data_IF_396668253976
#
_entry.id   IF_396668253976
#
_cell.length_a   1.000
_cell.length_b   1.000
_cell.length_c   1.000
_cell.angle_alpha   90.00
_cell.angle_beta   90.00
_cell.angle_gamma   90.00
#
_symmetry.space_group_name_H-M   'P 1'
#
loop_
_entity.id
_entity.type
_entity.pdbx_description
1 polymer ?
#
# COMPACT_ATOMS: atom_id res chain seq x y z
N UNK A 1 7.92 -27.70 -16.21
CA UNK A 1 9.43 -28.25 -16.48
C UNK A 1 10.09 -27.55 -16.17
N UNK A 2 10.46 -26.93 -14.69
CA UNK A 2 11.53 -26.55 -14.03
C UNK A 2 11.93 -27.74 -12.82
N UNK A 3 11.68 -28.86 -12.48
CA UNK A 3 11.82 -29.37 -11.59
C UNK A 3 13.06 -30.53 -11.66
N UNK A 4 13.21 -30.82 -12.66
CA UNK A 4 13.80 -32.10 -13.20
C UNK A 4 15.16 -31.51 -12.95
N UNK A 5 15.91 -30.24 -13.68
CA UNK A 5 16.72 -29.41 -13.91
C UNK A 5 17.47 -29.32 -12.77
N UNK A 6 16.50 -28.19 -11.66
CA UNK A 6 16.96 -27.69 -10.38
C UNK A 6 17.41 -29.26 -9.55
N UNK A 7 16.23 -30.16 -9.41
CA UNK A 7 17.16 -31.30 -9.18
C UNK A 7 18.38 -31.86 -8.90
N UNK A 8 18.83 -31.85 -10.77
CA UNK A 8 20.02 -32.36 -11.28
C UNK A 8 21.35 -31.53 -10.24
N UNK A 9 21.25 -29.98 -10.18
CA UNK A 9 21.59 -29.26 -9.57
C UNK A 9 22.40 -29.37 -8.10
N UNK A 10 21.04 -29.62 -7.45
CA UNK A 10 20.71 -29.77 -6.14
C UNK A 10 21.68 -31.47 -5.81
N UNK A 11 21.81 -32.15 -6.21
CA UNK A 11 22.73 -33.19 -6.12
C UNK A 11 23.80 -33.10 -6.28
N UNK A 12 24.37 -32.28 -7.25
CA UNK A 12 25.77 -32.14 -7.68
C UNK A 12 26.23 -30.70 -6.19
N UNK A 13 25.40 -30.36 -5.79
CA UNK A 13 25.45 -29.54 -4.47
C UNK A 13 25.79 -29.99 -3.51
N UNK A 14 24.77 -31.24 -2.93
CA UNK A 14 24.61 -32.21 -2.07
C UNK A 14 26.12 -32.79 -2.30
N UNK A 15 26.51 -33.36 -3.13
CA UNK A 15 28.01 -34.13 -3.19
C UNK A 15 29.34 -32.89 -2.93
N UNK A 16 28.81 -32.17 -2.46
CA UNK A 16 29.67 -30.94 -2.14
C UNK A 16 30.32 -29.28 -3.37
N UNK A 17 29.90 -29.88 -4.00
CA UNK A 17 30.51 -28.61 -5.13
C UNK A 17 29.40 -27.49 -4.60
N UNK A 18 30.30 -26.41 -4.65
CA UNK A 18 29.83 -24.91 -4.38
C UNK A 18 29.30 -24.57 -5.40
N UNK A 19 28.09 -23.50 -5.00
CA UNK A 19 27.28 -22.66 -6.33
C UNK A 19 28.53 -21.86 -6.67
N UNK A 20 29.48 -20.58 -6.08
CA UNK A 20 30.05 -19.89 -7.01
C UNK A 20 31.33 -20.24 -7.91
N UNK A 21 31.71 -21.72 -7.24
CA UNK A 21 32.78 -22.49 -7.92
C UNK A 21 32.36 -22.98 -9.64
N UNK A 22 31.15 -23.10 -9.52
CA UNK A 22 30.65 -22.95 -11.15
C UNK A 22 30.64 -21.84 -11.59
N UNK A 23 30.73 -20.56 -11.17
CA UNK A 23 31.08 -19.27 -11.82
C UNK A 23 32.80 -18.81 -12.08
N UNK A 24 33.39 -19.82 -10.97
CA UNK A 24 34.99 -19.75 -11.04
C UNK A 24 35.45 -20.66 -12.17
N UNK A 25 34.94 -21.66 -12.14
CA UNK A 25 35.15 -22.49 -13.20
C UNK A 25 34.96 -22.03 -15.05
N UNK A 26 34.59 -20.79 -15.29
CA UNK A 26 34.11 -19.76 -16.61
C UNK A 26 35.52 -18.91 -16.70
N UNK A 27 36.40 -19.58 -17.29
CA UNK A 27 37.88 -18.91 -17.49
C UNK A 27 38.39 -18.19 -18.61
N UNK A 28 37.08 -17.34 -19.51
CA UNK A 28 37.00 -16.96 -20.84
C UNK A 28 35.28 -15.84 -21.17
N UNK A 29 35.60 -15.48 -22.12
CA UNK A 29 34.42 -14.55 -22.57
C UNK A 29 33.82 -15.81 -23.59
N UNK A 30 34.54 -16.35 -24.26
CA UNK A 30 34.19 -17.23 -25.23
C UNK A 30 33.53 -18.26 -24.44
N UNK A 31 33.84 -18.56 -23.22
CA UNK A 31 32.64 -19.73 -22.55
C UNK A 31 31.23 -19.30 -22.35
N UNK A 32 31.51 -17.91 -21.66
CA UNK A 32 30.41 -17.06 -21.18
C UNK A 32 29.03 -17.04 -22.58
N UNK A 33 29.65 -16.72 -24.01
CA UNK A 33 28.79 -16.62 -24.97
C UNK A 33 28.30 -18.06 -25.69
N UNK A 34 28.75 -19.64 -24.81
CA UNK A 34 28.45 -20.73 -25.03
C UNK A 34 26.83 -21.06 -24.72
N UNK A 35 25.92 -21.44 -25.21
CA UNK A 35 24.88 -21.90 -24.95
C UNK A 35 24.84 -22.46 -23.56
N UNK A 36 25.07 -23.90 -23.74
CA UNK A 36 25.16 -24.64 -22.44
C UNK A 36 25.60 -23.91 -21.44
N UNK A 37 26.76 -23.03 -21.43
CA UNK A 37 27.17 -22.42 -20.43
C UNK A 37 25.90 -21.22 -19.87
N UNK A 38 25.27 -20.53 -20.45
CA UNK A 38 24.31 -19.92 -20.42
C UNK A 38 23.30 -20.24 -19.77
N UNK A 39 22.90 -21.79 -20.09
CA UNK A 39 21.85 -22.26 -19.60
C UNK A 39 21.85 -22.93 -18.09
N UNK A 40 23.36 -23.32 -18.00
CA UNK A 40 24.19 -23.72 -16.56
C UNK A 40 23.82 -22.57 -15.79
N UNK A 41 24.33 -21.27 -16.08
CA UNK A 41 24.29 -19.98 -15.06
C UNK A 41 22.48 -20.00 -14.60
N UNK A 42 21.83 -19.69 -16.12
CA UNK A 42 20.13 -20.24 -15.69
C UNK A 42 19.74 -20.82 -14.56
N UNK A 43 20.32 -22.11 -14.68
CA UNK A 43 19.85 -23.09 -13.91
C UNK A 43 20.39 -23.32 -12.28
N UNK A 44 21.41 -22.19 -12.20
CA UNK A 44 21.80 -22.17 -11.04
C UNK A 44 21.20 -21.14 -10.31
N UNK A 45 20.66 -20.05 -10.80
CA UNK A 45 19.86 -18.89 -10.25
C UNK A 45 18.49 -19.63 -10.04
N UNK A 46 17.95 -20.54 -11.04
CA UNK A 46 16.62 -21.04 -10.36
C UNK A 46 16.80 -21.80 -9.15
N UNK A 47 18.12 -22.01 -9.29
CA UNK A 47 18.34 -23.58 -8.26
C UNK A 47 18.20 -22.30 -6.98
N UNK A 48 19.30 -21.31 -6.69
CA UNK A 48 19.63 -20.21 -5.76
C UNK A 48 17.97 -19.44 -5.45
N UNK A 49 17.44 -19.26 -6.54
CA UNK A 49 15.93 -18.45 -5.92
C UNK A 49 15.14 -19.55 -5.41
N UNK A 50 14.52 -20.83 -6.10
CA UNK A 50 14.11 -21.82 -5.56
C UNK A 50 14.40 -22.05 -4.01
N UNK A 51 15.70 -21.94 -3.52
CA UNK A 51 15.91 -22.30 -2.38
C UNK A 51 16.15 -20.91 -1.52
N UNK A 52 16.28 -20.07 -2.19
CA UNK A 52 16.53 -18.92 -1.21
C UNK A 52 17.68 -18.50 -0.82
N UNK A 53 18.58 -18.99 -0.88
CA UNK A 53 20.17 -18.90 -1.21
C UNK A 53 20.72 -17.54 -1.54
N UNK A 54 20.21 -16.78 -0.35
CA UNK A 54 20.35 -15.33 -0.98
C UNK A 54 22.47 -15.25 -0.44
N UNK A 55 23.01 -15.95 0.48
CA UNK A 55 24.26 -15.46 1.05
C UNK A 55 24.85 -16.46 -0.10
N UNK A 56 24.93 -17.65 -0.72
CA UNK A 56 25.55 -18.00 -1.85
C UNK A 56 25.21 -16.85 -3.31
N UNK A 57 23.84 -16.75 -3.59
CA UNK A 57 23.89 -15.84 -4.70
C UNK A 57 24.86 -14.59 -4.33
N UNK A 58 24.86 -14.36 -3.14
CA UNK A 58 26.01 -13.14 -2.99
C UNK A 58 26.96 -13.31 -3.24
N UNK A 59 27.92 -14.30 -3.36
CA UNK A 59 28.99 -14.80 -3.83
C UNK A 59 28.99 -15.15 -5.28
N UNK A 60 28.34 -15.23 -5.50
CA UNK A 60 28.21 -15.72 -7.41
C UNK A 60 27.59 -14.81 -8.06
N UNK A 61 27.14 -13.62 -7.17
CA UNK A 61 27.08 -12.11 -8.35
C UNK A 61 27.86 -11.27 -8.09
N UNK A 62 28.68 -11.37 -7.34
CA UNK A 62 30.21 -11.01 -6.89
C UNK A 62 31.66 -11.66 -7.80
N UNK A 63 31.10 -13.07 -7.92
CA UNK A 63 32.09 -13.38 -8.54
C UNK A 63 31.72 -13.47 -10.37
N UNK A 64 30.63 -12.97 -10.75
CA UNK A 64 30.35 -13.06 -12.19
C UNK A 64 30.32 -11.45 -12.50
N UNK A 65 30.20 -10.23 -11.66
CA UNK A 65 30.49 -9.28 -12.03
C UNK A 65 32.17 -8.97 -11.89
N UNK A 66 32.98 -9.76 -11.06
CA UNK A 66 34.26 -10.05 -11.52
C UNK A 66 34.73 -10.05 -12.77
N UNK A 67 33.95 -11.65 -13.07
CA UNK A 67 34.34 -12.08 -14.28
C UNK A 67 34.02 -10.68 -15.71
N UNK A 68 32.94 -10.38 -15.39
CA UNK A 68 32.13 -9.84 -16.79
C UNK A 68 33.27 -8.48 -16.58
N UNK A 69 33.74 -7.72 -15.35
CA UNK A 69 34.55 -6.87 -15.44
C UNK A 69 35.93 -7.15 -15.73
N UNK A 70 36.29 -8.01 -16.21
CA UNK A 70 38.10 -7.94 -16.46
C UNK A 70 37.55 -8.06 -18.06
N UNK A 71 36.48 -8.46 -18.41
CA UNK A 71 36.06 -8.08 -20.37
C UNK A 71 36.84 -6.95 -20.67
N UNK A 72 37.06 -6.85 -21.92
CA UNK A 72 36.91 -5.72 -22.75
C UNK A 72 35.75 -4.66 -22.81
N UNK A 73 35.86 -3.16 -22.88
CA UNK A 73 34.71 -2.53 -22.57
C UNK A 73 33.79 -2.69 -23.38
N UNK A 74 34.01 -2.88 -24.52
CA UNK A 74 32.47 -3.43 -25.65
C UNK A 74 31.64 -4.78 -25.02
N UNK A 75 32.38 -6.15 -24.50
CA UNK A 75 32.66 -7.19 -24.33
C UNK A 75 31.80 -6.92 -23.18
N UNK A 76 32.11 -5.99 -22.49
CA UNK A 76 31.23 -5.96 -20.92
C UNK A 76 30.26 -5.50 -21.33
N UNK A 77 30.09 -4.46 -21.49
CA UNK A 77 28.32 -3.48 -22.20
C UNK A 77 27.33 -4.43 -22.69
N UNK A 78 28.16 -5.58 -23.63
CA UNK A 78 27.15 -6.84 -24.44
C UNK A 78 26.50 -7.59 -23.15
N UNK A 79 27.89 -8.31 -22.80
CA UNK A 79 27.65 -9.30 -21.38
C UNK A 79 26.75 -8.82 -20.41
N UNK A 80 26.58 -7.60 -20.00
CA UNK A 80 25.74 -7.02 -18.79
C UNK A 80 24.22 -6.73 -19.38
N UNK A 81 24.49 -6.39 -20.58
CA UNK A 81 22.74 -6.61 -21.63
C UNK A 81 22.40 -7.95 -21.73
N UNK A 82 23.10 -8.82 -21.98
CA UNK A 82 22.63 -9.97 -22.29
C UNK A 82 22.93 -11.07 -21.33
N UNK A 83 22.62 -11.00 -20.05
CA UNK A 83 23.03 -11.22 -19.05
C UNK A 83 21.91 -10.56 -17.84
N UNK A 84 21.16 -9.75 -18.78
CA UNK A 84 20.89 -8.21 -17.57
C UNK A 84 19.86 -9.32 -16.41
N UNK A 85 18.86 -10.41 -17.06
CA UNK A 85 18.11 -10.81 -16.47
C UNK A 85 18.68 -12.00 -15.22
N UNK A 86 19.38 -12.31 -15.50
CA UNK A 86 20.50 -13.02 -14.34
C UNK A 86 20.90 -12.24 -13.15
N UNK A 87 21.81 -11.09 -14.07
CA UNK A 87 22.19 -10.47 -13.02
C UNK A 87 21.00 -9.86 -11.89
N UNK A 88 20.29 -9.18 -12.75
CA UNK A 88 18.53 -9.09 -11.74
C UNK A 88 18.22 -9.48 -11.16
N UNK A 89 18.05 -11.09 -11.13
CA UNK A 89 17.48 -12.30 -10.17
C UNK A 89 18.51 -11.94 -9.23
N UNK A 90 19.60 -12.09 -9.64
CA UNK A 90 20.82 -11.85 -8.32
C UNK A 90 20.66 -11.59 -7.72
N UNK A 91 20.60 -9.56 -7.89
CA UNK A 91 20.82 -8.93 -7.47
C UNK A 91 19.28 -8.63 -6.23
N UNK A 92 18.10 -9.22 -6.44
CA UNK A 92 17.26 -8.88 -5.40
C UNK A 92 17.30 -10.24 -4.66
N UNK A 93 17.69 -11.22 -5.08
CA UNK A 93 18.34 -12.22 -3.50
C UNK A 93 19.14 -11.91 -2.64
N UNK A 94 19.85 -10.36 -2.82
CA UNK A 94 20.49 -10.51 -2.37
C UNK A 94 20.55 -9.19 -1.08
N UNK A 95 20.10 -8.73 -1.44
CA UNK A 95 19.56 -7.12 -1.37
C UNK A 95 19.76 -6.81 0.60
N UNK A 96 19.20 -7.39 1.34
CA UNK A 96 20.22 -7.88 3.27
C UNK A 96 21.19 -7.63 2.58
N UNK A 97 22.59 -7.98 1.68
CA UNK A 97 23.94 -8.03 1.84
C UNK A 97 24.36 -6.69 1.10
N UNK A 98 23.91 -5.94 0.76
CA UNK A 98 23.74 -5.02 -0.26
C UNK A 98 23.57 -3.00 0.93
N UNK A 99 24.85 -2.02 0.36
CA UNK A 99 24.62 -1.45 0.64
C UNK A 99 23.01 -0.09 0.23
N UNK A 100 22.68 0.84 1.25
CA UNK A 100 21.11 1.41 0.81
C UNK A 100 21.10 1.66 -0.59
N UNK A 101 22.28 2.51 -0.80
CA UNK A 101 22.59 2.95 -2.23
C UNK A 101 22.24 2.15 -3.54
N UNK A 102 23.27 0.68 -3.16
CA UNK A 102 23.40 -0.13 -4.28
C UNK A 102 21.61 -0.60 -4.32
N UNK A 103 21.28 -0.77 -3.53
CA UNK A 103 19.55 -1.02 -3.76
C UNK A 103 18.71 -0.23 -4.65
N UNK A 104 18.84 0.63 -3.86
CA UNK A 104 18.02 2.03 -4.75
C UNK A 104 18.79 1.87 -6.55
N UNK A 105 20.10 1.87 -6.89
CA UNK A 105 20.19 1.61 -8.17
C UNK A 105 19.71 0.04 -8.74
N UNK A 106 19.70 -1.27 -8.16
CA UNK A 106 19.08 -2.31 -8.31
C UNK A 106 17.34 -1.75 -8.95
N UNK A 107 16.78 -0.91 -8.00
CA UNK A 107 15.55 -0.46 -8.28
C UNK A 107 14.77 -0.08 -9.09
N UNK A 108 16.15 0.88 -9.47
CA UNK A 108 16.02 2.05 -10.59
C UNK A 108 16.29 0.89 -11.84
N UNK A 109 17.25 0.53 -12.06
CA UNK A 109 17.43 -0.41 -13.16
C UNK A 109 17.62 -1.87 -13.26
N UNK A 110 17.22 -2.57 -12.19
CA UNK A 110 16.87 -4.37 -12.58
C UNK A 110 15.62 -4.50 -12.27
N UNK A 111 14.62 -3.99 -12.04
CA UNK A 111 13.39 -4.12 -11.38
C UNK A 111 12.28 -4.97 -11.89
N UNK A 112 12.38 -4.28 -13.54
CA UNK A 112 11.34 -4.88 -14.37
C UNK A 112 11.86 -6.23 -14.65
N UNK A 113 13.31 -6.03 -15.24
CA UNK A 113 13.71 -7.77 -15.44
C UNK A 113 13.16 -8.68 -14.11
N UNK A 114 13.63 -8.60 -12.59
CA UNK A 114 13.44 -8.98 -11.93
C UNK A 114 11.95 -9.38 -11.52
N UNK A 115 10.72 -8.65 -12.36
CA UNK A 115 9.29 -9.30 -12.18
C UNK A 115 8.85 -10.17 -13.02
N UNK A 116 9.72 -10.33 -14.25
CA UNK A 116 9.22 -11.57 -15.56
C UNK A 116 9.60 -13.04 -14.89
N UNK A 117 10.25 -12.88 -13.28
CA UNK A 117 10.85 -14.30 -12.57
C UNK A 117 9.47 -14.17 -11.60
N UNK A 118 8.76 -15.49 -12.15
CA UNK A 118 7.65 -15.51 -10.88
C UNK A 118 7.95 -16.38 -9.63
N UNK A 119 8.90 -16.62 -9.50
CA UNK A 119 9.57 -17.49 -8.44
C UNK A 119 9.99 -16.35 -7.51
N UNK A 120 10.68 -15.66 -7.77
CA UNK A 120 11.40 -14.61 -7.16
C UNK A 120 10.56 -13.73 -6.58
N UNK A 121 10.23 -13.80 -5.43
CA UNK A 121 9.40 -12.92 -4.19
C UNK A 121 10.26 -11.61 -4.00
N UNK A 122 10.17 -10.56 -5.04
CA UNK A 122 10.99 -9.59 -4.92
C UNK A 122 10.36 -8.25 -3.58
N UNK A 123 8.84 -8.62 -3.33
CA UNK A 123 8.50 -8.15 -2.47
C UNK A 123 8.85 -8.47 -0.54
N UNK A 124 9.28 -9.69 -0.86
CA UNK A 124 9.59 -10.64 0.42
C UNK A 124 11.37 -9.89 0.44
N UNK A 125 12.34 -10.23 -0.51
CA UNK A 125 13.39 -9.63 -0.53
C UNK A 125 13.85 -8.14 0.02
N UNK A 126 12.59 -6.71 0.08
CA UNK A 126 12.73 -6.08 -0.24
C UNK A 126 12.27 -5.62 1.85
N UNK A 127 11.41 -6.58 2.19
CA UNK A 127 10.73 -6.54 3.57
C UNK A 127 12.24 -6.97 4.05
N UNK A 128 13.02 -7.95 3.56
CA UNK A 128 14.20 -8.35 4.59
C UNK A 128 15.48 -7.29 5.05
N UNK A 129 15.23 -6.50 3.43
CA UNK A 129 16.43 -5.47 3.74
C UNK A 129 15.79 -4.16 4.52
N UNK A 130 13.98 -3.81 4.98
CA UNK A 130 13.79 -2.83 5.29
C UNK A 130 14.25 -3.55 7.02
N UNK A 131 14.08 -4.86 7.76
CA UNK A 131 14.37 -5.15 8.76
C UNK A 131 15.68 -4.82 9.34
N UNK A 132 16.60 -4.37 8.46
CA UNK A 132 17.98 -3.64 8.80
C UNK A 132 17.57 -2.30 9.38
N UNK A 133 16.21 -1.78 9.45
CA UNK A 133 16.74 -0.79 10.14
C UNK A 133 15.63 -1.14 11.59
N UNK A 134 16.40 -0.86 12.50
CA UNK A 134 15.19 -1.03 13.91
C UNK A 134 14.30 -0.33 14.27
N UNK A 135 14.78 1.28 13.80
CA UNK A 135 13.79 2.45 13.53
C UNK A 135 12.85 2.68 12.96
N UNK A 136 11.65 1.98 13.37
CA UNK A 136 10.43 2.30 12.25
C UNK A 136 10.32 3.40 11.32
N UNK A 137 10.90 4.25 11.98
CA UNK A 137 10.43 6.03 11.31
C UNK A 137 12.05 5.62 9.97
N UNK A 138 13.14 5.36 10.48
CA UNK A 138 14.09 5.45 9.25
C UNK A 138 13.48 3.94 8.20
N UNK A 139 12.67 3.18 8.36
CA UNK A 139 11.99 2.33 7.34
C UNK A 139 11.46 3.49 6.63
N UNK A 140 10.52 4.30 6.96
CA UNK A 140 9.71 5.04 6.34
C UNK A 140 10.73 6.44 5.50
N UNK A 141 11.69 6.49 5.76
CA UNK A 141 12.71 7.52 5.32
C UNK A 141 13.33 6.74 3.92
N UNK A 142 13.39 5.59 4.49
CA UNK A 142 14.06 4.56 2.93
C UNK A 142 13.42 4.40 2.35
N UNK A 143 11.78 3.86 2.09
CA UNK A 143 10.58 3.27 1.54
C UNK A 143 10.43 4.74 1.10
N UNK A 144 10.43 5.95 0.93
CA UNK A 144 10.50 7.17 -0.02
C UNK A 144 12.00 7.08 -0.48
N UNK A 145 12.99 6.99 -0.41
CA UNK A 145 14.21 6.70 -1.64
C UNK A 145 13.38 5.58 -2.08
N UNK A 146 13.14 4.91 -1.90
CA UNK A 146 12.96 3.36 -2.86
C UNK A 146 11.78 3.98 -3.85
N UNK A 147 10.38 4.54 -3.27
CA UNK A 147 9.50 5.17 -4.02
C UNK A 147 10.38 6.44 -5.17
N UNK A 148 11.34 7.06 -4.83
CA UNK A 148 11.90 7.73 -5.60
C UNK A 148 11.97 6.82 -6.87
N UNK A 149 13.43 5.71 -6.68
CA UNK A 149 13.94 5.17 -7.41
C UNK A 149 12.95 4.44 -8.28
N UNK A 150 11.91 3.74 -7.46
CA UNK A 150 10.78 3.39 -8.71
C UNK A 150 9.86 4.51 -9.60
N UNK A 151 10.18 5.71 -9.33
CA UNK A 151 9.51 6.47 -10.42
C UNK A 151 10.64 7.36 -11.59
N UNK A 152 11.82 6.56 -11.18
CA UNK A 152 12.74 7.14 -11.80
C UNK A 152 12.90 5.91 -13.13
N UNK A 153 12.78 4.51 -12.66
CA UNK A 153 12.90 3.42 -13.24
C UNK A 153 11.97 3.61 -14.58
N UNK A 154 12.49 3.50 -15.67
CA UNK A 154 11.89 3.37 -16.95
C UNK A 154 11.91 2.31 -17.73
N UNK A 155 12.36 1.48 -17.51
CA UNK A 155 12.42 0.11 -17.71
C UNK A 155 11.38 -0.68 -18.34
N UNK A 156 11.39 -1.36 -19.71
CA UNK A 156 10.41 -1.94 -20.25
C UNK A 156 9.59 -3.21 -19.30
N UNK A 157 8.22 -3.06 -19.13
CA UNK A 157 7.96 -3.84 -18.22
C UNK A 157 6.78 -4.58 -19.22
N UNK A 158 6.41 -4.24 -20.12
CA UNK A 158 5.23 -5.25 -20.77
C UNK A 158 5.56 -4.23 -22.48
N UNK A 159 5.51 -5.49 -23.23
CA UNK A 159 5.52 -5.21 -24.82
C UNK A 159 3.84 -4.53 -25.23
N UNK A 160 3.20 -4.62 -24.72
CA UNK A 160 1.91 -4.12 -24.58
C UNK A 160 2.29 -2.54 -24.33
N UNK A 161 1.28 -1.57 -24.96
CA UNK A 161 1.65 -0.22 -25.15
C UNK A 161 0.32 -0.45 -23.88
N UNK A 162 0.30 0.86 -23.06
CA UNK A 162 -0.27 2.01 -21.72
C UNK A 162 -1.52 2.53 -22.37
N UNK A 163 -2.86 2.40 -21.96
CA UNK A 163 -3.22 3.61 -22.53
C UNK A 163 -3.18 4.61 -21.75
N UNK A 164 -2.68 6.02 -21.55
CA UNK A 164 -2.54 7.17 -21.03
C UNK A 164 -3.65 8.28 -21.87
N UNK A 165 -3.74 9.18 -20.73
CA UNK A 165 -4.33 10.39 -21.23
C UNK A 165 -4.41 10.86 -22.86
N UNK A 166 -3.06 10.97 -22.84
CA UNK A 166 -2.46 11.02 -23.97
C UNK A 166 -1.99 10.59 -24.91
N UNK A 167 -2.95 9.23 -24.75
CA UNK A 167 -2.73 8.23 -25.84
C UNK A 167 -2.19 7.35 -25.10
N UNK A 168 -1.78 5.82 -26.37
CA UNK A 168 -1.33 5.05 -26.37
C UNK A 168 0.64 4.98 -25.99
N UNK A 169 0.84 4.70 -24.80
CA UNK A 169 2.27 4.69 -24.63
C UNK A 169 3.40 3.68 -24.12
N UNK A 170 4.45 3.72 -24.54
CA UNK A 170 5.73 2.05 -24.24
C UNK A 170 4.85 1.88 -23.03
N UNK A 171 5.17 1.03 -23.10
CA UNK A 171 5.00 -0.55 -21.76
C UNK A 171 6.19 -0.61 -20.98
N UNK A 172 6.59 0.89 -20.24
CA UNK A 172 7.35 1.09 -19.03
C UNK A 172 6.82 0.76 -18.08
N UNK A 173 7.40 0.41 -16.80
CA UNK A 173 7.22 0.43 -15.09
C UNK A 173 6.77 2.37 -14.93
N UNK A 174 7.74 3.16 -15.46
CA UNK A 174 7.20 4.48 -15.23
C UNK A 174 5.51 4.32 -15.35
N UNK A 175 5.37 4.14 -16.76
CA UNK A 175 3.98 4.67 -17.50
C UNK A 175 2.79 3.81 -17.17
N UNK A 176 3.31 2.16 -16.77
CA UNK A 176 2.22 1.27 -15.31
C UNK A 176 2.19 2.42 -14.35
N UNK A 177 3.36 2.80 -13.70
CA UNK A 177 2.76 3.40 -12.57
C UNK A 177 2.07 4.93 -12.72
N UNK A 178 2.32 5.56 -13.65
CA UNK A 178 1.15 6.51 -14.35
C UNK A 178 -0.20 6.08 -14.22
N UNK A 179 -0.53 5.27 -15.37
CA UNK A 179 -1.74 4.86 -15.37
C UNK A 179 -2.56 4.06 -13.80
N UNK A 180 -1.72 3.07 -13.29
CA UNK A 180 -2.11 2.77 -12.20
C UNK A 180 -2.80 4.22 -11.22
N UNK A 181 -1.62 5.08 -10.94
CA UNK A 181 -1.84 6.49 -10.07
C UNK A 181 -3.51 7.02 -10.17
N UNK A 182 -3.27 7.21 -11.94
CA UNK A 182 -4.59 8.05 -12.51
C UNK A 182 -5.96 7.28 -12.24
N UNK A 183 -5.73 5.37 -12.47
CA UNK A 183 -6.91 5.30 -11.53
C UNK A 183 -7.21 5.21 -10.33
N UNK A 184 -5.94 5.07 -9.27
CA UNK A 184 -6.90 4.97 -8.36
C UNK A 184 -5.75 6.17 -6.89
N UNK A 185 -4.95 6.94 -7.84
CA UNK A 185 -4.50 7.85 -6.43
C UNK A 185 -3.32 7.51 -5.82
N UNK A 186 -2.65 9.17 -5.71
CA UNK A 186 -1.56 8.76 -5.44
C UNK A 186 -1.09 8.16 -3.83
N UNK A 187 -2.01 8.13 -2.91
CA UNK A 187 -2.33 7.73 -1.57
C UNK A 187 -1.92 5.66 -1.87
N UNK A 188 -2.13 5.58 -0.33
CA UNK A 188 -2.16 4.33 -0.41
C UNK A 188 -3.78 3.70 -0.66
N UNK A 189 -3.31 2.94 -1.79
CA UNK A 189 -4.77 2.16 -2.01
C UNK A 189 -5.71 1.25 -1.43
N UNK A 190 -6.87 1.67 -0.92
CA UNK A 190 -7.72 0.28 -0.40
C UNK A 190 -7.42 -0.68 -1.02
N UNK A 191 -8.00 -1.85 -0.66
CA UNK A 191 -8.10 -2.95 -1.29
C UNK A 191 -8.86 -3.12 -2.29
N UNK A 192 -10.14 -2.44 -2.28
CA UNK A 192 -11.32 -2.32 -2.65
C UNK A 192 -10.48 -1.59 -4.47
N UNK A 193 -10.06 -0.66 -4.61
CA UNK A 193 -9.36 0.37 -5.29
C UNK A 193 -8.18 -0.31 -5.86
N UNK A 194 -7.34 -1.28 -5.41
CA UNK A 194 -6.53 -2.34 -6.08
C UNK A 194 -7.68 -3.16 -6.55
N UNK A 195 -8.58 -3.69 -6.35
CA UNK A 195 -9.53 -4.81 -6.80
C UNK A 195 -9.83 -4.33 -8.20
N UNK A 196 -10.58 -3.36 -8.07
CA UNK A 196 -11.14 -2.19 -9.39
C UNK A 196 -9.61 -2.39 -10.35
N UNK A 197 -8.94 -2.05 -9.90
CA UNK A 197 -7.69 -1.95 -10.90
C UNK A 197 -7.69 -3.01 -11.20
N UNK A 198 -7.19 -4.28 -10.92
CA UNK A 198 -6.97 -5.35 -11.26
C UNK A 198 -7.81 -6.25 -12.20
N UNK A 199 -8.94 -5.29 -11.89
CA UNK A 199 -10.74 -6.28 -12.73
C UNK A 199 -10.25 -5.18 -14.08
N UNK A 200 -9.98 -3.76 -14.04
CA UNK A 200 -9.95 -3.29 -14.87
C UNK A 200 -8.77 -3.64 -16.11
N UNK A 201 -7.36 -4.07 -15.49
CA UNK A 201 -6.20 -4.82 -15.94
C UNK A 201 -6.46 -5.96 -16.76
N UNK A 202 -7.61 -6.80 -16.40
CA UNK A 202 -7.98 -8.12 -17.10
C UNK A 202 -8.83 -7.83 -18.57
N UNK A 203 -9.71 -6.69 -18.39
CA UNK A 203 -9.91 -6.26 -19.71
C UNK A 203 -9.42 -5.32 -20.83
N UNK A 204 -8.40 -5.26 -20.27
CA UNK A 204 -7.28 -4.86 -21.53
C UNK A 204 -6.69 -5.62 -22.78
N UNK A 205 -7.22 -5.43 -24.04
CA UNK A 205 -7.08 -7.05 -24.72
C UNK A 205 -5.89 -7.39 -25.47
N UNK A 206 -5.05 -6.50 -25.12
CA UNK A 206 -3.17 -6.48 -25.48
C UNK A 206 -2.24 -7.15 -24.37
N UNK A 207 -2.71 -7.27 -23.23
CA UNK A 207 -2.18 -7.64 -22.36
C UNK A 207 -1.88 -9.20 -22.10
N UNK A 208 -0.93 -9.90 -22.09
CA UNK A 208 -0.97 -11.50 -21.59
C UNK A 208 -1.20 -11.80 -20.47
N UNK A 209 -1.44 -13.35 -20.38
CA UNK A 209 -1.64 -13.35 -18.76
C UNK A 209 -0.22 -13.16 -18.18
N UNK A 210 1.15 -13.44 -18.59
CA UNK A 210 2.08 -13.01 -18.11
C UNK A 210 2.89 -11.79 -17.82
N UNK A 211 2.15 -10.50 -18.82
CA UNK A 211 2.08 -9.42 -18.77
C UNK A 211 1.42 -8.84 -17.35
N UNK A 212 -0.51 -9.43 -17.73
CA UNK A 212 -0.89 -8.84 -16.24
C UNK A 212 -0.34 -9.14 -14.98
N UNK A 213 0.06 -10.80 -14.86
CA UNK A 213 0.90 -10.83 -13.50
C UNK A 213 2.42 -10.23 -13.42
N UNK A 214 3.15 -9.59 -13.74
CA UNK A 214 3.69 -8.79 -13.89
C UNK A 214 3.37 -7.26 -13.86
N UNK A 215 2.65 -6.69 -14.48
CA UNK A 215 2.15 -5.75 -13.86
C UNK A 215 0.95 -5.25 -12.54
N UNK A 216 0.31 -6.64 -12.17
CA UNK A 216 -0.05 -6.79 -10.86
C UNK A 216 1.03 -6.91 -9.80
N UNK A 217 1.84 -7.88 -10.05
CA UNK A 217 3.40 -7.94 -9.09
C UNK A 217 4.21 -6.22 -8.94
N UNK A 218 4.35 -6.07 -9.59
CA UNK A 218 4.84 -4.40 -9.86
C UNK A 218 4.10 -3.39 -9.05
N UNK A 219 2.68 -3.32 -8.99
CA UNK A 219 1.87 -2.28 -8.14
C UNK A 219 1.53 -3.21 -7.07
N UNK A 220 1.80 -4.13 -6.54
CA UNK A 220 1.90 -5.06 -4.86
C UNK A 220 3.20 -4.17 -4.58
N UNK A 221 4.38 -3.95 -5.00
CA UNK A 221 5.28 -3.48 -4.65
C UNK A 221 5.21 -2.19 -4.51
N UNK A 222 4.86 -1.27 -5.10
CA UNK A 222 4.35 0.58 -5.28
C UNK A 222 4.15 0.22 -4.19
N UNK A 223 2.76 -0.20 -4.05
CA UNK A 223 1.99 -0.35 -2.39
C UNK A 223 2.41 -0.65 -1.15
N UNK A 224 3.22 -1.87 -1.39
CA UNK A 224 4.12 -2.29 0.01
C UNK A 224 5.06 -0.87 0.58
N UNK A 225 5.43 -0.33 -0.29
CA UNK A 225 6.37 0.47 -0.19
C UNK A 225 5.79 2.17 0.50
N UNK A 226 4.39 2.09 -0.10
CA UNK A 226 3.33 3.02 -0.03
C UNK A 226 3.32 3.42 1.72
N UNK A 227 2.98 1.70 1.78
CA UNK A 227 2.32 1.40 3.56
C UNK A 227 3.75 1.99 4.61
N UNK A 228 3.04 2.98 5.66
CA UNK A 228 4.40 3.44 6.09
C UNK A 228 4.20 1.89 7.82
N UNK A 229 5.93 1.69 7.94
CA UNK A 229 6.07 0.91 8.78
C UNK A 229 5.87 1.17 10.45
N UNK A 230 5.32 2.66 10.46
CA UNK A 230 4.10 2.56 12.02
C UNK A 230 3.05 2.32 11.75
N UNK A 231 2.51 1.82 10.85
CA UNK A 231 0.84 0.93 10.76
C UNK A 231 1.24 -0.38 10.55
N UNK A 232 0.27 -0.80 11.16
CA UNK A 232 -0.13 -2.72 11.46
C UNK A 232 0.21 -3.33 9.58
N UNK A 233 -0.61 -2.57 8.83
CA UNK A 233 -0.97 -3.31 7.44
C UNK A 233 0.95 -2.92 6.84
N UNK A 234 1.50 -1.79 7.22
CA UNK A 234 2.72 -1.74 6.74
C UNK A 234 3.96 -1.84 7.52
N UNK A 235 3.91 -2.91 8.66
CA UNK A 235 4.71 -3.32 9.81
C UNK A 235 5.50 -4.64 8.59
N UNK A 236 6.83 -4.76 9.09
CA UNK A 236 7.67 -5.77 7.88
C UNK A 236 7.97 -6.97 8.58
N UNK A 237 7.79 -6.98 10.50
CA UNK A 237 7.73 -8.03 11.10
C UNK A 237 6.67 -8.87 11.03
N UNK A 238 7.04 -10.37 10.68
CA UNK A 238 5.84 -11.02 11.51
C UNK A 238 5.80 -10.86 12.90
N UNK A 239 4.48 -11.23 13.07
CA UNK A 239 3.91 -11.10 14.57
C UNK A 239 3.45 -12.43 14.55
N UNK A 240 4.04 -13.68 15.64
CA UNK A 240 3.58 -14.87 16.29
C UNK A 240 2.25 -14.42 17.27
N UNK A 241 1.14 -14.99 17.65
CA UNK A 241 0.83 -14.49 18.67
C UNK A 241 -0.26 -16.27 18.82
N UNK A 242 -0.59 -16.05 19.88
CA UNK A 242 -1.58 -17.37 20.05
C UNK A 242 -3.37 -16.98 19.84
N UNK A 243 -3.84 -17.49 19.51
CA UNK A 243 -5.28 -17.05 19.24
C UNK A 243 -6.56 -17.31 20.45
N UNK A 244 -7.67 -16.66 20.31
CA UNK A 244 -8.52 -17.55 21.64
C UNK A 244 -8.90 -18.64 21.94
N UNK A 245 -8.46 -19.74 20.52
CA UNK A 245 -8.69 -21.13 20.79
C UNK A 245 -7.19 -21.88 20.95
N UNK A 246 -6.43 -21.19 21.59
CA UNK A 246 -5.02 -21.39 21.96
C UNK A 246 -4.09 -21.88 20.66
N UNK A 247 -4.15 -21.91 19.62
CA UNK A 247 -3.71 -22.22 18.32
C UNK A 247 -2.86 -20.71 17.82
N UNK A 248 -1.22 -21.40 17.83
CA UNK A 248 -0.50 -20.01 17.16
C UNK A 248 -0.76 -19.95 15.53
N UNK A 249 -0.70 -18.58 15.62
CA UNK A 249 -1.08 -18.11 13.95
C UNK A 249 0.15 -16.74 13.99
N UNK A 250 0.41 -16.51 12.86
CA UNK A 250 1.37 -15.58 12.29
C UNK A 250 0.13 -14.09 11.96
N UNK A 251 0.63 -12.61 12.03
CA UNK A 251 0.07 -11.72 11.48
C UNK A 251 1.60 -11.43 10.44
N UNK A 252 1.27 -11.21 9.12
CA UNK A 252 2.06 -10.64 8.51
C UNK A 252 1.44 -9.60 7.00
N UNK A 253 1.96 -8.34 7.02
CA UNK A 253 1.69 -7.86 5.88
C UNK A 253 -0.17 -7.51 5.99
N UNK A 254 -0.56 -7.34 6.52
CA UNK A 254 -1.93 -7.03 7.26
C UNK A 254 -2.68 -7.97 7.08
N UNK A 255 -1.98 -9.71 7.43
CA UNK A 255 -2.55 -10.87 7.41
C UNK A 255 -2.96 -12.13 8.14
N UNK A 256 -3.62 -12.02 8.76
CA UNK A 256 -3.43 -13.51 9.78
C UNK A 256 -3.57 -15.22 8.88
N UNK A 257 -2.44 -15.81 9.37
CA UNK A 257 -2.36 -17.05 9.12
C UNK A 257 -2.19 -18.53 10.10
N UNK A 258 -2.55 -19.36 9.66
CA UNK A 258 -1.82 -20.71 10.41
C UNK A 258 -0.55 -20.30 10.81
N UNK A 259 0.22 -20.71 11.87
CA UNK A 259 1.60 -20.61 12.13
C UNK A 259 1.70 -22.31 11.45
N UNK A 260 2.72 -22.20 10.77
CA UNK A 260 3.32 -23.05 10.23
C UNK A 260 4.76 -23.25 10.30
N UNK A 261 5.61 -24.45 10.84
CA UNK A 261 7.17 -24.11 11.40
C UNK A 261 7.89 -24.31 10.12
N UNK A 262 7.06 -24.93 8.59
CA UNK A 262 7.76 -25.28 7.62
C UNK A 262 7.83 -24.22 6.78
N UNK A 263 6.86 -23.34 6.60
CA UNK A 263 6.85 -21.67 6.17
C UNK A 263 7.56 -20.63 6.08
N UNK A 264 7.64 -20.68 8.08
CA UNK A 264 8.80 -20.08 8.64
C UNK A 264 10.25 -20.34 8.76
N UNK A 265 10.37 -21.75 8.36
CA UNK A 265 11.82 -21.76 7.87
C UNK A 265 12.80 -21.64 6.51
N UNK A 266 11.38 -21.14 5.79
CA UNK A 266 11.76 -21.08 4.60
C UNK A 266 12.05 -19.36 4.53
N UNK A 267 11.95 -18.57 5.45
CA UNK A 267 11.67 -17.00 5.89
C UNK A 267 12.95 -16.43 6.40
N UNK A 268 13.42 -17.49 7.42
CA UNK A 268 14.85 -16.60 7.58
C UNK A 268 15.80 -17.82 8.25
N UNK A 269 17.02 -17.63 7.73
CA UNK A 269 18.11 -18.15 8.64
C UNK A 269 19.23 -17.18 9.55
N UNK A 270 18.12 -16.24 9.74
CA UNK A 270 18.75 -15.08 10.69
C UNK A 270 17.69 -14.68 11.78
N UNK A 271 16.15 -14.73 12.10
CA UNK A 271 15.60 -14.23 13.34
C UNK A 271 16.28 -15.33 14.58
N UNK A 272 17.27 -16.11 14.15
CA UNK A 272 17.54 -16.70 15.42
C UNK A 272 18.12 -16.42 16.43
N UNK A 273 18.58 -15.01 16.59
CA UNK A 273 19.62 -13.76 17.31
C UNK A 273 18.91 -12.88 18.35
N UNK A 274 17.36 -12.40 17.50
CA UNK A 274 16.74 -10.95 18.03
C UNK A 274 15.82 -11.08 19.05
N UNK A 275 14.78 -12.43 19.44
CA UNK A 275 14.00 -12.44 19.81
C UNK A 275 14.02 -14.12 21.20
N UNK A 276 14.47 -13.53 22.66
CA UNK A 276 13.63 -13.55 23.63
C UNK A 276 12.48 -13.31 23.30
N UNK A 277 11.65 -14.56 23.65
CA UNK A 277 9.94 -14.63 24.00
C UNK A 277 9.75 -13.07 25.17
N UNK A 278 9.35 -11.81 24.13
CA UNK A 278 9.16 -11.03 25.39
C UNK A 278 7.95 -11.79 25.41
N UNK A 279 7.60 -12.52 26.64
CA UNK A 279 6.14 -12.96 27.36
C UNK A 279 5.29 -11.35 27.53
N UNK A 280 5.14 -10.56 27.16
CA UNK A 280 4.41 -9.48 27.52
C UNK A 280 2.97 -10.16 27.54
N UNK A 281 3.03 -9.56 28.99
CA UNK A 281 1.36 -9.71 29.21
C UNK A 281 0.28 -8.46 28.43
N UNK A 282 0.58 -8.67 27.00
CA UNK A 282 -0.28 -7.93 26.50
C UNK A 282 -1.52 -8.18 26.97
N UNK A 283 -2.10 -6.89 26.83
CA UNK A 283 -3.84 -7.36 26.82
C UNK A 283 -4.55 -7.94 25.43
N UNK A 284 -5.53 -8.73 25.59
CA UNK A 284 -5.43 -9.85 24.21
C UNK A 284 -6.06 -8.96 23.04
N UNK A 285 -5.06 -9.59 22.13
CA UNK A 285 -5.24 -9.01 20.85
C UNK A 285 -6.11 -10.03 20.13
N UNK A 286 -7.45 -9.18 19.83
CA UNK A 286 -9.04 -9.81 19.46
C UNK A 286 -8.33 -10.10 17.56
N UNK A 287 -8.48 -11.44 17.67
CA UNK A 287 -8.68 -12.07 16.73
C UNK A 287 -9.57 -11.21 15.27
N UNK A 288 -9.12 -11.56 14.32
CA UNK A 288 -9.73 -10.88 12.89
C UNK A 288 -11.59 -10.81 12.90
N UNK A 289 -11.94 -10.99 13.39
CA UNK A 289 -13.75 -10.23 13.79
C UNK A 289 -13.52 -8.79 13.50
N UNK A 290 -12.96 -7.99 14.20
CA UNK A 290 -12.79 -6.59 14.46
C UNK A 290 -12.74 -5.90 12.72
N UNK A 291 -11.77 -6.03 11.76
CA UNK A 291 -11.80 -5.65 10.20
C UNK A 291 -13.34 -5.66 9.48
N UNK A 292 -13.93 -6.99 9.49
CA UNK A 292 -14.65 -6.92 8.97
C UNK A 292 -15.95 -6.21 9.59
N UNK A 293 -16.03 -6.35 11.33
CA UNK A 293 -17.04 -5.41 12.23
C UNK A 293 -16.62 -3.96 12.06
N UNK A 294 -16.04 -3.65 12.23
CA UNK A 294 -15.45 -2.04 11.83
C UNK A 294 -15.36 -2.05 10.43
N UNK A 295 -15.80 -2.73 9.28
CA UNK A 295 -15.93 -2.11 7.81
C UNK A 295 -17.31 -2.33 8.05
N UNK A 296 -18.05 -3.19 8.23
CA UNK A 296 -19.58 -3.86 8.66
C UNK A 296 -20.11 -2.05 9.74
N UNK A 297 -20.03 -1.95 11.17
CA UNK A 297 -19.73 -1.00 11.48
C UNK A 297 -19.70 0.67 10.71
N UNK A 298 -18.93 0.73 10.08
CA UNK A 298 -18.39 1.60 9.29
C UNK A 298 -19.43 2.14 7.98
N UNK A 299 -20.15 0.63 7.38
CA UNK A 299 -21.04 1.07 6.45
C UNK A 299 -22.47 1.25 6.90
N UNK A 300 -22.93 0.63 8.26
CA UNK A 300 -24.17 0.74 9.02
C UNK A 300 -25.32 0.22 8.19
N UNK A 301 -26.32 0.49 8.17
CA UNK A 301 -27.46 0.46 7.85
C UNK A 301 -27.41 -0.28 6.21
N UNK A 302 -27.51 -1.20 5.31
CA UNK A 302 -27.19 -1.76 3.94
C UNK A 302 -28.36 -1.17 3.52
N UNK A 303 -29.63 -0.51 3.85
CA UNK A 303 -30.41 0.16 2.67
C UNK A 303 -30.53 1.53 3.14
N UNK A 304 -30.22 2.08 4.18
CA UNK A 304 -29.76 3.65 4.43
C UNK A 304 -28.93 4.21 3.27
N UNK A 305 -27.17 3.05 3.21
CA UNK A 305 -26.50 3.34 2.96
C UNK A 305 -26.77 3.63 0.95
N UNK A 306 -27.89 2.66 0.21
CA UNK A 306 -28.39 2.69 -0.95
C UNK A 306 -29.20 4.17 -1.21
N UNK A 307 -29.70 4.19 -0.29
CA UNK A 307 -30.81 5.21 -0.21
C UNK A 307 -29.87 6.90 -0.38
N UNK A 308 -29.11 6.54 0.30
CA UNK A 308 -28.27 8.05 0.62
C UNK A 308 -27.22 8.53 -0.88
N UNK A 309 -26.99 6.88 -1.26
CA UNK A 309 -25.84 7.15 -2.38
C UNK A 309 -27.19 7.56 -3.73
N UNK A 310 -27.79 6.91 -3.67
CA UNK A 310 -29.37 7.45 -5.16
C UNK A 310 -29.48 8.78 -4.91
N UNK A 311 -29.84 9.13 -4.06
CA UNK A 311 -29.77 11.04 -3.28
C UNK A 311 -28.92 11.56 -4.01
N UNK A 312 -27.51 11.16 -2.82
CA UNK A 312 -26.20 12.05 -3.49
C UNK A 312 -26.15 12.07 -5.36
N UNK A 313 -26.45 10.60 -5.64
CA UNK A 313 -26.27 10.84 -7.66
C UNK A 313 -27.54 11.62 -8.08
N UNK A 314 -28.72 12.06 -7.59
CA UNK A 314 -29.53 12.68 -7.82
C UNK A 314 -29.12 13.98 -7.40
N UNK A 315 -28.63 14.61 -6.63
CA UNK A 315 -28.44 15.68 -6.52
C UNK A 315 -27.34 16.20 -7.03
N UNK A 316 -26.00 15.48 -7.02
CA UNK A 316 -25.06 16.22 -7.38
C UNK A 316 -25.67 16.43 -8.98
N UNK A 317 -26.51 15.38 -10.24
CA UNK A 317 -27.02 15.64 -11.28
C UNK A 317 -27.58 17.14 -11.45
N UNK A 318 -28.75 17.13 -10.53
CA UNK A 318 -29.10 18.43 -10.58
C UNK A 318 -28.86 19.80 -9.94
N UNK A 319 -27.92 19.56 -9.18
CA UNK A 319 -27.68 20.65 -8.55
C UNK A 319 -26.15 21.14 -9.39
N UNK A 320 -25.26 20.19 -9.60
CA UNK A 320 -24.02 20.71 -10.38
C UNK A 320 -22.95 21.42 -9.72
N UNK A 321 -22.67 22.47 -10.00
CA UNK A 321 -22.22 23.33 -9.21
C UNK A 321 -22.58 24.70 -8.81
N UNK A 322 -23.91 24.59 -8.43
CA UNK A 322 -24.48 25.64 -8.03
C UNK A 322 -24.92 25.55 -6.06
N UNK A 323 -23.34 25.92 -5.56
CA UNK A 323 -23.27 25.98 -4.10
C UNK A 323 -24.14 26.67 -3.68
N UNK A 324 -24.50 27.88 -3.89
CA UNK A 324 -26.12 28.55 -3.07
C UNK A 324 -27.03 27.78 -3.08
N UNK A 325 -27.70 26.87 -4.32
CA UNK A 325 -28.79 26.09 -4.33
C UNK A 325 -28.68 24.84 -3.27
N UNK A 326 -27.31 24.59 -2.95
CA UNK A 326 -26.74 23.27 -2.34
C UNK A 326 -26.94 23.70 -1.23
N UNK A 327 -26.82 23.96 -0.55
CA UNK A 327 -26.46 24.91 1.12
C UNK A 327 -27.84 24.73 1.40
N UNK A 328 -28.65 25.62 0.20
CA UNK A 328 -30.32 26.29 1.12
C UNK A 328 -31.22 24.93 1.32
N UNK A 329 -30.90 23.97 0.01
CA UNK A 329 -31.18 22.26 0.08
C UNK A 329 -31.19 21.36 1.40
N UNK A 330 -29.56 21.67 1.71
CA UNK A 330 -28.79 21.33 3.09
C UNK A 330 -29.98 21.99 4.14
N UNK A 331 -30.00 23.25 4.41
CA UNK A 331 -30.86 23.51 5.63
C UNK A 331 -32.36 22.91 5.80
N UNK A 332 -32.96 22.79 4.34
CA UNK A 332 -34.42 22.43 4.33
C UNK A 332 -34.68 21.25 4.57
N UNK A 333 -33.84 20.25 4.29
CA UNK A 333 -33.22 18.98 4.62
C UNK A 333 -32.94 18.77 5.80
N UNK A 334 -32.20 19.71 7.16
CA UNK A 334 -31.92 19.85 8.37
C UNK A 334 -33.28 19.77 8.82
N UNK A 335 -34.21 20.58 8.46
CA UNK A 335 -35.43 21.79 8.93
C UNK A 335 -36.07 20.17 8.95
N UNK A 336 -36.45 19.53 8.09
CA UNK A 336 -37.06 18.45 7.87
C UNK A 336 -36.45 17.12 8.40
N UNK A 337 -35.63 17.50 9.31
CA UNK A 337 -35.00 16.03 10.02
C UNK A 337 -34.80 14.97 8.93
N UNK A 338 -34.61 15.37 7.80
CA UNK A 338 -34.60 14.13 6.59
C UNK A 338 -33.13 13.51 6.93
N UNK A 339 -32.46 12.62 7.67
CA UNK A 339 -31.53 12.08 7.88
C UNK A 339 -30.59 11.53 6.16
N UNK A 340 -31.56 10.87 5.14
CA UNK A 340 -30.85 10.59 3.94
C UNK A 340 -30.30 11.80 3.30
N UNK A 341 -31.36 12.51 3.19
CA UNK A 341 -30.82 14.07 1.43
C UNK A 341 -30.37 15.19 2.84
N UNK A 342 -29.85 15.03 3.83
CA UNK A 342 -29.10 15.80 4.70
C UNK A 342 -27.51 14.99 5.03
N UNK A 343 -27.37 14.13 4.85
CA UNK A 343 -26.37 13.12 4.83
C UNK A 343 -25.86 13.02 3.57
N UNK A 344 -26.55 12.66 2.38
CA UNK A 344 -26.00 12.96 1.23
C UNK A 344 -25.81 14.10 0.05
N UNK A 345 -26.10 15.26 0.76
CA UNK A 345 -25.66 16.62 1.09
C UNK A 345 -24.39 17.06 1.59
N UNK A 346 -24.14 16.58 2.74
CA UNK A 346 -22.67 16.62 3.53
C UNK A 346 -21.68 16.26 2.48
N UNK A 347 -21.95 15.04 2.20
CA UNK A 347 -20.94 14.08 1.61
C UNK A 347 -20.91 15.20 -0.11
N UNK A 348 -22.29 15.80 -0.38
CA UNK A 348 -21.10 16.53 -1.64
C UNK A 348 -20.78 17.70 -1.42
N UNK A 349 -21.11 18.24 0.11
CA UNK A 349 -20.43 19.40 0.16
C UNK A 349 -19.02 19.04 0.82
N UNK A 350 -18.85 18.18 1.39
CA UNK A 350 -17.28 17.41 1.79
C UNK A 350 -16.15 17.12 0.33
N UNK A 351 -17.14 17.14 -0.92
CA UNK A 351 -16.78 16.83 -2.35
C UNK A 351 -16.04 17.93 -2.81
N UNK A 352 -17.09 18.87 -2.70
CA UNK A 352 -16.83 20.01 -2.87
C UNK A 352 -15.83 21.19 -1.95
N UNK A 353 -15.44 21.14 -0.84
CA UNK A 353 -14.50 21.49 -0.08
C UNK A 353 -15.26 22.89 0.36
N UNK A 354 -16.86 22.44 0.33
CA UNK A 354 -17.58 23.90 1.28
C UNK A 354 -18.05 23.67 2.31
N UNK A 355 -17.81 22.68 3.03
CA UNK A 355 -17.55 22.18 4.96
C UNK A 355 -17.02 23.39 5.77
N UNK A 356 -15.72 23.82 5.14
CA UNK A 356 -15.28 25.04 5.80
C UNK A 356 -15.87 26.11 5.67
N UNK A 357 -15.55 26.70 4.30
CA UNK A 357 -16.25 27.81 3.47
C UNK A 357 -17.78 28.32 3.58
N UNK A 358 -18.53 27.33 4.39
CA UNK A 358 -20.06 27.24 4.47
C UNK A 358 -20.60 27.89 6.44
N UNK A 359 -18.79 27.73 7.35
CA UNK A 359 -19.40 28.06 8.55
C UNK A 359 -18.81 29.34 8.82
N UNK A 360 -17.80 30.14 7.39
CA UNK A 360 -17.52 31.57 7.44
C UNK A 360 -18.29 31.98 6.41
N UNK A 361 -18.96 31.93 5.59
CA UNK A 361 -19.87 32.19 4.28
C UNK A 361 -21.22 32.53 4.70
N UNK A 362 -21.59 31.72 5.26
CA UNK A 362 -23.51 32.08 5.87
C UNK A 362 -23.15 32.40 6.84
N UNK A 363 -23.67 33.59 7.24
CA UNK A 363 -23.84 35.03 7.84
C UNK A 363 -24.81 34.00 9.26
N UNK A 364 -26.41 33.74 8.57
CA UNK A 364 -27.25 33.15 9.40
C UNK A 364 -26.61 32.29 10.40
N UNK A 365 -26.32 31.08 9.93
CA UNK A 365 -25.18 30.11 10.07
C UNK A 365 -24.27 30.13 11.22
N UNK A 366 -23.41 31.24 10.72
CA UNK A 366 -22.33 31.28 11.35
C UNK A 366 -22.36 32.41 13.10
N UNK A 367 -23.73 33.36 12.68
CA UNK A 367 -24.42 34.08 14.09
C UNK A 367 -24.75 32.96 14.69
N UNK A 368 -25.88 32.29 14.24
CA UNK A 368 -26.72 30.80 15.25
C UNK A 368 -25.09 30.20 15.53
N UNK A 369 -24.52 29.54 15.41
CA UNK A 369 -23.36 28.78 15.87
C UNK A 369 -22.47 29.37 16.63
N UNK A 370 -22.32 30.68 16.41
CA UNK A 370 -21.63 31.50 17.77
C UNK A 370 -22.32 31.56 18.60
N UNK A 371 -23.47 32.06 18.62
CA UNK A 371 -24.48 32.07 19.60
C UNK A 371 -24.88 30.39 20.71
N UNK A 372 -24.73 29.86 19.99
CA UNK A 372 -25.28 28.37 20.55
C UNK A 372 -24.17 27.52 21.20
N UNK A 373 -22.60 27.54 20.56
CA UNK A 373 -21.37 27.16 21.12
C UNK A 373 -21.28 28.16 22.33
N UNK A 374 -21.74 29.23 22.22
CA UNK A 374 -21.29 29.99 23.69
C UNK A 374 -22.21 29.56 25.21
N UNK A 375 -23.46 29.32 24.45
CA UNK A 375 -23.35 28.59 25.42
C UNK A 375 -23.65 26.90 25.66
N UNK A 376 -22.94 26.28 25.00
CA UNK A 376 -22.76 25.31 24.71
C UNK A 376 -21.22 24.70 25.46
N UNK A 377 -20.35 25.83 25.33
CA UNK A 377 -19.00 25.71 25.39
C UNK A 377 -18.19 26.63 26.14
N UNK A 378 -18.81 27.31 26.31
CA UNK A 378 -18.29 28.54 27.04
C UNK A 378 -17.71 29.67 25.66
N UNK A 379 -17.20 30.80 26.23
CA UNK A 379 -16.85 32.16 25.71
C UNK A 379 -15.60 32.43 24.71
N UNK A 380 -14.90 31.40 25.39
CA UNK A 380 -13.09 30.91 24.88
C UNK A 380 -13.87 30.66 23.79
N UNK A 381 -14.48 29.34 23.50
CA UNK A 381 -14.15 28.54 22.26
C UNK A 381 -15.59 29.45 21.25
N UNK A 382 -16.00 30.39 21.19
CA UNK A 382 -17.06 31.21 20.67
C UNK A 382 -16.20 32.11 20.17
N UNK A 383 -15.40 32.65 21.13
CA UNK A 383 -14.41 33.90 20.88
C UNK A 383 -13.39 32.74 19.57
N UNK A 384 -13.12 31.88 19.77
CA UNK A 384 -11.90 31.03 19.34
C UNK A 384 -12.40 31.12 17.61
N UNK A 385 -13.73 30.57 17.53
CA UNK A 385 -14.59 30.34 16.48
C UNK A 385 -15.07 31.43 15.30
N UNK A 386 -15.33 32.59 16.14
CA UNK A 386 -15.71 34.18 15.35
C UNK A 386 -14.11 34.75 14.58
N UNK A 387 -12.91 34.14 15.75
CA UNK A 387 -11.58 34.68 14.68
C UNK A 387 -11.35 33.75 13.20
N UNK A 388 -11.55 31.94 13.13
CA UNK A 388 -11.16 31.28 12.75
C UNK A 388 -12.34 30.27 12.42
N UNK A 389 -13.16 30.43 11.77
CA UNK A 389 -14.66 29.72 12.12
C UNK A 389 -14.21 28.65 10.94
N UNK A 390 -13.39 28.31 10.39
CA UNK A 390 -12.95 27.35 8.87
C UNK A 390 -11.64 26.34 9.37
N UNK A 391 -11.48 26.21 10.77
CA UNK A 391 -10.56 25.23 11.74
C UNK A 391 -11.03 24.24 11.48
N UNK A 392 -10.65 22.97 11.17
CA UNK A 392 -11.32 21.33 11.11
C UNK A 392 -11.83 21.04 12.67
N UNK A 393 -11.39 21.56 13.44
CA UNK A 393 -12.39 21.36 14.53
C UNK A 393 -13.80 21.76 14.95
N UNK A 394 -14.24 23.15 14.16
CA UNK A 394 -15.30 23.86 14.21
C UNK A 394 -16.08 22.70 13.18
N UNK A 395 -15.62 22.42 12.26
CA UNK A 395 -16.09 21.72 10.89
C UNK A 395 -16.60 20.14 11.75
N UNK A 396 -15.79 19.79 12.81
CA UNK A 396 -15.94 18.62 13.17
C UNK A 396 -17.36 19.20 14.55
N UNK A 397 -17.50 19.80 15.41
CA UNK A 397 -18.17 20.50 16.10
C UNK A 397 -19.82 20.49 15.50
N UNK A 398 -19.25 21.24 14.56
CA UNK A 398 -20.84 21.33 13.08
C UNK A 398 -21.21 20.40 12.72
N UNK A 399 -20.39 19.41 12.53
CA UNK A 399 -21.01 17.58 11.81
C UNK A 399 -21.39 17.02 13.18
N UNK A 400 -20.92 17.26 14.25
CA UNK A 400 -21.73 16.75 15.64
C UNK A 400 -22.67 17.43 16.11
N UNK A 401 -23.02 18.35 15.89
CA UNK A 401 -24.76 19.67 16.24
C UNK A 401 -25.35 19.26 14.85
N UNK A 402 -25.05 18.85 14.01
CA UNK A 402 -26.17 18.67 12.77
C UNK A 402 -26.53 17.53 12.76
N UNK A 403 -25.85 16.41 13.02
CA UNK A 403 -26.09 14.53 13.18
C UNK A 403 -26.58 14.31 14.30
N UNK A 404 -26.04 14.89 15.82
CA UNK A 404 -26.44 14.39 17.14
C UNK A 404 -27.71 15.22 17.65
N UNK A 405 -28.05 16.75 17.14
CA UNK A 405 -29.14 17.65 17.50
C UNK A 405 -29.62 17.78 16.83
N UNK A 406 -29.48 18.10 15.76
CA UNK A 406 -30.63 18.62 14.74
C UNK A 406 -31.54 17.54 14.05
N UNK A 407 -30.57 16.55 13.75
CA UNK A 407 -30.93 14.82 13.11
C UNK A 407 -31.71 13.83 14.45
N UNK A 408 -30.87 14.23 15.60
CA UNK A 408 -31.62 12.88 16.64
C UNK A 408 -30.84 11.78 16.31
N UNK A 409 -29.86 11.74 15.81
CA UNK A 409 -28.98 10.23 15.82
C UNK A 409 -28.27 10.11 17.13
N UNK A 410 -28.16 9.16 17.28
CA UNK A 410 -27.70 8.46 18.48
C UNK A 410 -25.97 8.86 18.10
N UNK A 411 -25.13 8.84 19.32
CA UNK A 411 -23.74 9.03 19.08
C UNK A 411 -22.85 8.49 17.97
N UNK A 412 -23.05 6.70 18.48
CA UNK A 412 -22.81 5.91 17.70
C UNK A 412 -22.59 6.46 15.91
N UNK A 413 -24.06 6.65 15.43
CA UNK A 413 -24.57 6.59 14.27
C UNK A 413 -24.05 7.95 13.77
N UNK A 414 -23.96 8.94 14.59
CA UNK A 414 -23.74 10.62 13.87
C UNK A 414 -21.77 10.80 14.01
N UNK A 415 -21.02 10.01 14.77
CA UNK A 415 -19.89 9.92 14.82
C UNK A 415 -19.63 9.32 13.72
N UNK A 416 -20.56 7.81 12.92
CA UNK A 416 -19.92 7.21 12.10
C UNK A 416 -19.97 7.72 10.57
N UNK A 417 -21.10 8.52 10.82
CA UNK A 417 -21.15 9.39 9.48
C UNK A 417 -20.82 10.51 9.54
N UNK A 418 -20.20 11.29 10.71
CA UNK A 418 -19.30 12.26 10.49
C UNK A 418 -17.97 11.48 10.30
N UNK A 419 -17.43 10.37 10.42
CA UNK A 419 -16.40 9.49 10.01
C UNK A 419 -16.21 9.69 8.89
N UNK A 420 -17.57 9.68 8.28
CA UNK A 420 -17.50 8.69 6.69
C UNK A 420 -17.03 10.19 6.07
N UNK A 421 -17.77 11.45 6.16
CA UNK A 421 -17.84 12.70 5.56
C UNK A 421 -16.38 13.30 5.98
N UNK A 422 -16.00 13.35 7.06
CA UNK A 422 -14.26 13.43 7.09
C UNK A 422 -13.28 12.60 6.44
N UNK A 423 -13.38 11.63 6.12
CA UNK A 423 -12.75 10.65 4.95
C UNK A 423 -12.84 10.91 3.48
N UNK A 424 -13.81 11.99 3.21
CA UNK A 424 -13.71 12.40 1.79
C UNK A 424 -13.01 13.75 2.27
N UNK A 425 -12.62 14.55 3.01
CA UNK A 425 -11.83 15.69 2.72
C UNK A 425 -10.36 14.89 2.84
N UNK A 426 -9.77 13.61 3.78
CA UNK A 426 -8.56 13.06 3.68
C UNK A 426 -8.54 12.93 2.65
N UNK A 427 -9.27 12.14 1.86
CA UNK A 427 -8.71 11.89 0.47
C UNK A 427 -8.59 13.11 -1.00
N UNK A 428 -9.32 14.22 -0.29
CA UNK A 428 -8.55 15.23 -0.88
C UNK A 428 -7.61 16.32 -0.39
N UNK A 429 -6.95 15.83 0.11
CA UNK A 429 -5.54 16.18 0.61
C UNK A 429 -5.95 16.73 2.10
N UNK A 430 -6.65 17.12 2.85
CA UNK A 430 -6.84 17.41 4.36
C UNK A 430 -6.46 16.31 5.40
N UNK A 431 -5.49 16.09 5.58
CA UNK A 431 -5.18 14.79 6.58
C UNK A 431 -5.68 15.11 8.22
N UNK A 432 -5.83 16.57 8.18
CA UNK A 432 -6.52 16.99 9.75
C UNK A 432 -7.92 16.21 10.23
N UNK A 433 -8.62 16.01 9.26
CA UNK A 433 -10.01 15.29 9.52
C UNK A 433 -10.19 13.78 9.86
N UNK A 434 -8.90 13.14 9.58
CA UNK A 434 -8.56 11.56 10.35
C UNK A 434 -9.24 12.22 11.50
N UNK A 435 -8.87 13.42 11.93
CA UNK A 435 -9.50 13.34 13.67
C UNK A 435 -11.01 13.84 14.15
N UNK A 436 -11.78 13.76 13.23
CA UNK A 436 -12.86 14.21 12.95
C UNK A 436 -14.05 12.85 14.07
N UNK A 437 -13.81 12.06 13.66
CA UNK A 437 -14.42 10.67 14.57
C UNK A 437 -13.35 9.14 14.47
N UNK A 438 -13.62 8.45 15.32
CA UNK A 438 -13.12 7.05 15.50
C UNK A 438 -13.63 6.08 16.24
N UNK A 439 -13.47 4.88 15.44
CA UNK A 439 -14.36 3.53 15.82
C UNK A 439 -13.10 2.64 17.35
N UNK A 440 -13.97 3.30 18.81
CA UNK A 440 -13.24 2.60 19.48
C UNK A 440 -13.73 0.64 19.68
N UNK A 441 -12.59 0.39 18.99
CA UNK A 441 -12.36 -0.99 19.04
C UNK A 441 -12.90 -2.26 20.28
N UNK A 442 -12.96 -1.32 21.24
CA UNK A 442 -13.05 -2.24 22.66
C UNK A 442 -14.55 -2.24 22.69
N UNK A 443 -15.29 -1.09 22.40
CA UNK A 443 -16.77 -0.71 22.88
C UNK A 443 -17.71 -0.72 21.79
N UNK A 444 -17.06 -1.09 20.17
CA UNK A 444 -17.45 -1.52 19.30
C UNK A 444 -18.45 -0.35 18.62
N UNK A 445 -17.95 0.75 19.07
CA UNK A 445 -18.79 2.42 18.53
C UNK A 445 -18.13 3.44 18.57
N UNK A 446 -18.58 3.71 17.43
CA UNK A 446 -17.94 5.08 16.69
C UNK A 446 -17.82 6.46 17.86
N UNK A 447 -17.41 7.16 18.04
CA UNK A 447 -17.02 8.17 18.79
C UNK A 447 -16.18 9.54 18.06
N UNK A 448 -16.97 10.75 18.52
CA UNK A 448 -16.35 11.77 18.01
C UNK A 448 -15.13 11.67 18.75
N UNK A 449 -13.79 12.05 18.56
CA UNK A 449 -12.79 13.08 18.97
C UNK A 449 -12.92 14.35 19.81
N UNK A 450 -13.11 13.98 21.36
CA UNK A 450 -12.90 15.04 22.36
C UNK A 450 -11.86 15.62 22.16
N UNK A 451 -11.67 17.45 22.35
CA UNK A 451 -10.90 17.83 22.56
C UNK A 451 -9.97 17.63 23.85
#
# INVERSE_FOLDING_TARGET
>A
MPESNITQLAARFADGLKPVQLIHDIKSSAVLKDKNTKQTITQLVDYLVWYGESREAYKVVAAFEQLINQLPAEEKVRMREEYHAVISRLHFLTLQYRSDDEVLKIIEFGLAAALHDPELLVVEYLRQKLLDFFVLKKRDEYKLRLNQAINKNNEQLTTAKVPLRDGEQRGTTQNWLKHYISSVGVGVASNLAKAEYFLLLNTLPNLTNQEKRVVKDFIEIVEFIKKSSLSLEGLEESVIFIDKDGKRKMFSQGIIEDFSSQRYFQISNKERKLLEPIVSNAPPAIVSTSEQEILLAYQGDKKQKKEIAKVEGKLAKKLRDDIVKLRAEFFKAVQAKDIVKTVAILRILAQKQDLEPILQQDEKLFKFLAVTWERQYGKDLAAEFKKNPAQFKFVRLFLRYVLEQRLGLGRNDAARLGMQVGNILVSLGKPEYKQVAYFDVKTKIFNWFEE
#
